data_IF_069656672225
#
_entry.id   IF_069656672225
#
_cell.length_a   1.000
_cell.length_b   1.000
_cell.length_c   1.000
_cell.angle_alpha   90.00
_cell.angle_beta   90.00
_cell.angle_gamma   90.00
#
_symmetry.space_group_name_H-M   'P 1'
#
loop_
_entity.id
_entity.type
_entity.pdbx_description
1 polymer ?
#
# COMPACT_ATOMS: atom_id res chain seq x y z
N UNK A 1 -3.08 -2.07 -12.04
CA UNK A 1 -4.08 -1.32 -13.07
C UNK A 1 -4.66 -1.01 -11.24
N UNK A 2 -5.43 -1.67 -10.91
CA UNK A 2 -6.23 -1.50 -10.22
C UNK A 2 -5.37 -0.62 -8.38
N UNK A 3 -4.30 -1.12 -8.16
CA UNK A 3 -3.80 -0.91 -6.84
C UNK A 3 -3.30 0.85 -7.38
N UNK A 4 -3.17 1.19 -8.72
CA UNK A 4 -2.29 2.52 -8.55
C UNK A 4 -3.95 3.89 -8.78
N UNK A 5 -5.02 2.64 -9.55
CA UNK A 5 -6.14 3.63 -9.57
C UNK A 5 -6.63 4.19 -7.97
N UNK A 6 -5.77 3.68 -6.93
CA UNK A 6 -6.59 3.49 -5.74
C UNK A 6 -5.65 3.77 -5.00
N UNK A 7 -4.10 4.50 -5.56
CA UNK A 7 -2.92 5.05 -4.86
C UNK A 7 -2.86 5.98 -5.47
N UNK A 8 -3.57 7.58 -4.32
CA UNK A 8 -3.34 8.40 -4.99
C UNK A 8 -1.79 9.21 -5.40
N UNK A 9 -0.91 9.03 -4.49
CA UNK A 9 -0.04 9.54 -4.32
C UNK A 9 1.42 8.56 -5.17
N UNK A 10 0.58 7.38 -5.94
CA UNK A 10 1.42 6.22 -6.46
C UNK A 10 1.55 4.95 -6.01
N UNK A 11 2.65 4.44 -6.16
CA UNK A 11 3.17 2.90 -5.88
C UNK A 11 4.23 3.25 -5.73
N UNK A 12 5.30 2.02 -4.34
CA UNK A 12 6.62 2.05 -5.30
C UNK A 12 7.21 0.86 -5.22
N UNK A 13 7.95 0.59 -6.05
CA UNK A 13 7.90 -0.89 -6.44
C UNK A 13 10.07 -0.94 -6.57
N UNK A 14 10.08 -1.75 -5.73
CA UNK A 14 11.74 -1.62 -5.88
C UNK A 14 12.49 -0.31 -5.83
N UNK A 15 12.06 0.16 -4.88
CA UNK A 15 12.74 2.09 -4.95
C UNK A 15 12.45 2.35 -5.65
N UNK A 16 11.50 2.35 -6.74
CA UNK A 16 10.88 2.71 -8.08
C UNK A 16 9.40 3.41 -8.17
N UNK A 17 9.30 5.06 -7.90
CA UNK A 17 8.67 5.44 -7.57
C UNK A 17 7.38 5.32 -9.62
N UNK A 18 6.45 5.03 -9.04
CA UNK A 18 4.97 5.20 -10.05
C UNK A 18 4.14 5.76 -9.56
N UNK A 19 3.87 7.56 -10.36
CA UNK A 19 2.97 8.30 -9.89
C UNK A 19 1.59 7.94 -10.53
N UNK A 20 0.36 7.97 -9.72
CA UNK A 20 -1.03 7.32 -10.21
C UNK A 20 -1.19 8.66 -11.78
N UNK A 21 -0.45 9.94 -11.08
CA UNK A 21 -1.14 10.70 -12.44
C UNK A 21 0.45 11.05 -13.11
N UNK A 22 0.75 11.45 -14.21
CA UNK A 22 0.27 11.36 -15.60
C UNK A 22 -0.37 9.89 -15.68
N UNK A 23 0.10 8.55 -15.30
CA UNK A 23 0.23 7.37 -15.83
C UNK A 23 -1.71 6.98 -16.02
N UNK A 24 -2.15 7.51 -15.44
CA UNK A 24 -3.82 6.75 -15.63
C UNK A 24 -4.35 7.74 -16.51
N UNK A 25 -3.78 8.80 -16.94
CA UNK A 25 -4.12 10.05 -17.73
C UNK A 25 -3.52 9.17 -19.32
N UNK A 26 -2.17 8.56 -19.32
CA UNK A 26 -1.56 8.37 -20.35
C UNK A 26 -1.52 6.89 -20.88
N UNK A 27 -2.38 6.22 -20.10
CA UNK A 27 -1.97 4.87 -20.39
C UNK A 27 -3.64 4.38 -20.20
N UNK A 28 -4.08 3.20 -20.90
CA UNK A 28 -5.13 2.58 -20.57
C UNK A 28 -5.01 0.96 -19.50
N UNK A 29 -6.09 0.65 -19.11
CA UNK A 29 -6.05 -0.66 -18.10
C UNK A 29 -6.13 -1.95 -19.44
N UNK A 30 -6.18 -1.68 -20.46
CA UNK A 30 -6.07 -3.00 -21.67
C UNK A 30 -4.94 -2.37 -22.07
N UNK A 31 -4.20 -1.42 -21.99
CA UNK A 31 -3.10 -1.81 -23.12
C UNK A 31 -1.78 -2.35 -22.21
N UNK A 32 -1.24 -3.03 -23.04
CA UNK A 32 0.19 -3.37 -22.88
C UNK A 32 0.97 -2.61 -22.23
N UNK A 33 1.20 -1.38 -22.40
CA UNK A 33 2.41 -0.13 -22.27
C UNK A 33 2.17 0.37 -20.55
N UNK A 34 0.98 -0.37 -19.64
CA UNK A 34 0.79 -0.26 -18.10
C UNK A 34 1.82 -1.65 -17.63
N UNK A 35 1.51 -3.09 -18.42
CA UNK A 35 2.32 -4.02 -17.87
C UNK A 35 3.41 -4.48 -18.02
N UNK A 36 4.07 -3.78 -19.48
CA UNK A 36 5.55 -3.21 -19.64
C UNK A 36 6.23 -2.66 -18.64
N UNK A 37 5.53 -1.68 -18.09
CA UNK A 37 6.04 -0.47 -17.09
C UNK A 37 6.53 -1.47 -16.05
N UNK A 38 5.41 -2.46 -15.36
CA UNK A 38 5.47 -2.80 -14.19
C UNK A 38 6.51 -3.84 -14.63
N UNK A 39 6.55 -4.87 -15.29
CA UNK A 39 7.59 -6.05 -16.05
C UNK A 39 8.61 -4.99 -15.92
N UNK A 40 9.43 -3.79 -16.27
CA UNK A 40 10.50 -2.97 -16.50
C UNK A 40 10.67 -2.78 -14.71
N UNK A 41 10.16 -2.08 -13.99
CA UNK A 41 10.32 -2.39 -12.70
C UNK A 41 10.84 -3.13 -11.92
N UNK A 42 9.97 -4.40 -11.74
CA UNK A 42 10.68 -5.68 -11.78
C UNK A 42 11.22 -6.71 -12.25
N UNK A 43 11.85 -6.15 -13.21
CA UNK A 43 13.13 -6.78 -13.65
C UNK A 43 14.33 -6.35 -13.21
N UNK A 44 14.50 -5.15 -12.17
CA UNK A 44 15.40 -4.59 -11.58
C UNK A 44 15.89 -5.20 -10.34
N UNK A 45 14.84 -6.10 -9.82
CA UNK A 45 15.01 -6.95 -9.18
C UNK A 45 16.20 -7.56 -9.42
N UNK A 46 17.43 -8.22 -9.00
CA UNK A 46 18.42 -9.12 -8.74
C UNK A 46 17.85 -10.27 -8.27
N UNK A 47 17.41 -10.27 -7.25
CA UNK A 47 16.67 -11.47 -6.39
C UNK A 47 15.55 -11.96 -6.59
N UNK A 48 15.68 -13.50 -7.37
CA UNK A 48 14.19 -14.14 -7.81
C UNK A 48 13.35 -14.71 -6.64
N UNK A 49 13.45 -14.84 -5.71
CA UNK A 49 12.79 -14.74 -4.42
C UNK A 49 12.04 -13.64 -3.95
N UNK A 50 12.99 -12.25 -3.75
CA UNK A 50 11.95 -11.15 -3.61
C UNK A 50 11.19 -10.50 -4.95
N UNK A 51 11.28 -10.69 -5.84
CA UNK A 51 10.46 -10.83 -6.92
C UNK A 51 9.83 -11.27 -6.93
N UNK A 52 9.43 -12.74 -6.70
CA UNK A 52 8.33 -13.38 -6.21
C UNK A 52 6.95 -12.95 -5.28
N UNK A 53 8.02 -12.53 -3.96
CA UNK A 53 7.32 -11.69 -2.91
C UNK A 53 6.21 -10.70 -3.30
N UNK A 54 7.06 -9.93 -4.24
CA UNK A 54 6.19 -8.49 -4.74
C UNK A 54 5.52 -8.99 -5.67
N UNK A 55 5.43 -9.75 -6.35
CA UNK A 55 4.20 -10.25 -7.36
C UNK A 55 2.71 -10.81 -6.26
N UNK A 56 3.64 -11.63 -5.38
CA UNK A 56 2.41 -12.18 -4.09
C UNK A 56 1.80 -11.19 -3.33
N UNK A 57 2.81 -9.85 -3.29
CA UNK A 57 2.32 -8.61 -2.27
C UNK A 57 0.97 -8.01 -3.48
N UNK A 58 1.69 -7.74 -4.60
CA UNK A 58 0.72 -7.03 -5.33
C UNK A 58 -0.66 -7.35 -5.62
N UNK A 59 -0.49 -9.08 -6.05
CA UNK A 59 -1.89 -9.40 -6.31
C UNK A 59 -2.57 -9.54 -4.59
N UNK A 60 -1.77 -10.23 -3.39
CA UNK A 60 -2.55 -10.03 -2.33
C UNK A 60 -3.38 -8.38 -2.18
N UNK A 61 -2.71 -7.18 -2.51
CA UNK A 61 -3.12 -6.11 -2.59
C UNK A 61 -4.55 -5.71 -3.24
N UNK A 62 -4.09 -6.32 -4.63
CA UNK A 62 -4.90 -5.88 -5.85
C UNK A 62 -6.22 -6.84 -5.23
N UNK A 63 -6.21 -7.91 -4.81
CA UNK A 63 -7.11 -8.55 -4.29
C UNK A 63 -8.55 -8.16 -3.15
N UNK A 64 -7.61 -7.35 -2.14
CA UNK A 64 -7.96 -6.74 -1.39
C UNK A 64 -9.03 -5.47 -1.66
N UNK A 65 -8.52 -5.34 -2.72
CA UNK A 65 -9.02 -3.89 -3.41
C UNK A 65 -9.97 -3.94 -4.43
N UNK A 66 -10.19 -4.60 -4.83
CA UNK A 66 -11.13 -5.64 -5.94
C UNK A 66 -12.27 -6.06 -4.62
N UNK A 67 -12.74 -6.71 -3.79
CA UNK A 67 -13.01 -6.92 -3.02
C UNK A 67 -13.92 -5.94 -1.65
N UNK A 68 -12.68 -5.13 -1.83
CA UNK A 68 -13.37 -3.77 -0.47
C UNK A 68 -13.45 -2.56 -1.68
N UNK A 69 -14.23 -2.49 -2.63
CA UNK A 69 -13.91 -1.33 -3.41
C UNK A 69 -14.28 0.16 -2.98
N UNK A 70 -14.45 0.22 -1.72
CA UNK A 70 -14.30 1.44 -0.62
C UNK A 70 -12.75 2.25 -0.27
N UNK A 71 -12.35 0.86 -0.51
CA UNK A 71 -10.77 1.26 -0.41
C UNK A 71 -10.09 2.13 -1.11
N UNK A 72 -9.45 3.04 -0.50
CA UNK A 72 -8.22 3.69 -1.02
C UNK A 72 -7.36 3.98 -0.48
N UNK A 73 -6.11 4.66 -1.05
CA UNK A 73 -5.03 5.24 -0.35
C UNK A 73 -4.75 6.28 -0.10
N UNK A 74 -4.90 7.00 0.37
CA UNK A 74 -5.01 8.37 0.47
C UNK A 74 -3.65 8.64 1.16
N UNK A 75 -2.78 8.30 2.01
CA UNK A 75 -1.56 8.90 2.75
C UNK A 75 -0.57 8.55 2.34
N UNK A 76 -0.10 9.22 1.36
CA UNK A 76 1.23 8.91 0.81
C UNK A 76 1.32 7.74 0.01
N UNK A 77 2.90 7.18 -0.76
CA UNK A 77 2.55 6.60 -1.78
C UNK A 77 2.52 4.78 -1.01
N UNK A 78 2.20 4.00 -1.66
CA UNK A 78 2.12 2.44 -1.50
C UNK A 78 3.70 2.25 -1.73
N UNK A 79 4.15 1.71 -0.24
CA UNK A 79 5.72 1.86 -0.78
C UNK A 79 5.70 -0.28 -0.70
N UNK A 80 5.67 -0.92 -1.37
CA UNK A 80 5.76 -2.54 -1.60
C UNK A 80 6.82 -2.31 -0.70
N UNK A 81 8.19 -2.50 -0.78
CA UNK A 81 9.11 -2.76 0.29
C UNK A 81 9.44 -2.38 1.46
N UNK A 82 8.35 -1.95 1.66
CA UNK A 82 7.78 -1.51 2.96
C UNK A 82 7.27 -2.28 3.45
N UNK A 83 6.17 -2.59 3.05
CA UNK A 83 4.98 -3.87 2.91
C UNK A 83 5.62 -4.80 3.18
N UNK A 84 6.71 -5.63 2.87
CA UNK A 84 7.33 -6.91 2.80
C UNK A 84 8.00 -6.84 3.91
N UNK A 85 8.56 -5.92 4.17
CA UNK A 85 9.88 -5.90 5.69
C UNK A 85 8.57 -5.44 7.12
N UNK A 86 7.51 -4.95 6.95
CA UNK A 86 6.25 -4.99 8.23
C UNK A 86 6.13 -6.46 7.95
N UNK A 87 5.82 -7.29 6.80
CA UNK A 87 5.32 -8.46 7.17
C UNK A 87 6.11 -9.72 7.67
N UNK A 88 7.30 -9.75 7.16
CA UNK A 88 8.89 -10.07 7.49
C UNK A 88 8.42 -9.69 9.14
N UNK A 89 8.58 -8.23 9.91
CA UNK A 89 8.59 -8.45 11.18
C UNK A 89 7.71 -8.96 11.71
N UNK A 90 6.67 -9.11 11.36
CA UNK A 90 5.38 -9.83 11.98
C UNK A 90 5.50 -11.38 12.29
N UNK A 91 6.42 -12.08 10.95
CA UNK A 91 7.04 -13.22 10.85
C UNK A 91 7.95 -13.67 11.70
N UNK A 92 9.18 -12.70 11.88
CA UNK A 92 10.36 -12.64 12.71
C UNK A 92 9.54 -12.71 14.50
N UNK A 93 9.10 -11.81 14.64
CA UNK A 93 7.95 -11.93 16.22
C UNK A 93 7.77 -12.66 16.49
N UNK A 94 6.65 -13.23 15.76
CA UNK A 94 6.01 -14.67 15.94
C UNK A 94 7.32 -16.16 16.24
N UNK A 95 8.34 -15.68 15.39
CA UNK A 95 9.66 -16.93 15.24
C UNK A 95 10.38 -16.55 15.95
N UNK A 96 10.33 -15.30 16.80
CA UNK A 96 11.48 -14.92 17.88
C UNK A 96 12.91 -14.74 17.10
N UNK A 97 12.91 -14.55 15.97
CA UNK A 97 14.14 -14.57 14.64
C UNK A 97 14.45 -12.71 15.46
N UNK A 98 15.64 -12.98 15.48
CA UNK A 98 16.61 -11.64 16.29
C UNK A 98 17.32 -10.66 15.22
N UNK A 99 17.61 -11.38 13.75
CA UNK A 99 18.03 -11.19 12.73
C UNK A 99 16.78 -10.58 12.03
N UNK A 100 15.90 -9.33 11.95
CA UNK A 100 15.22 -8.65 11.24
C UNK A 100 15.71 -8.29 9.81
N UNK A 101 16.56 -7.76 9.41
CA UNK A 101 17.40 -7.65 8.22
C UNK A 101 17.27 -8.38 7.45
N UNK A 102 17.66 -9.97 7.74
CA UNK A 102 17.84 -11.37 6.51
C UNK A 102 16.60 -11.32 6.22
N UNK A 103 15.80 -11.47 4.83
CA UNK A 103 14.56 -12.25 4.37
C UNK A 103 14.51 -13.41 4.35
N UNK A 104 15.94 -14.18 4.10
CA UNK A 104 16.05 -15.55 4.41
C UNK A 104 15.17 -16.54 4.74
N UNK A 105 14.97 -16.72 6.08
CA UNK A 105 13.46 -17.05 6.88
C UNK A 105 12.26 -16.92 6.13
N UNK A 106 12.34 -16.03 5.25
CA UNK A 106 10.83 -15.29 4.89
C UNK A 106 10.41 -15.72 3.59
N UNK A 107 12.16 -16.27 3.22
CA UNK A 107 11.18 -16.99 1.78
C UNK A 107 11.16 -18.27 1.88
N UNK A 108 12.13 -18.99 3.21
CA UNK A 108 11.93 -19.91 3.07
C UNK A 108 10.89 -20.88 4.20
N UNK A 109 9.77 -19.67 4.06
CA UNK A 109 8.40 -20.19 5.28
C UNK A 109 7.61 -21.13 4.23
N UNK A 110 7.08 -20.99 3.09
CA UNK A 110 6.55 -21.99 2.56
C UNK A 110 6.92 -23.97 2.81
N UNK A 111 8.21 -23.88 2.89
CA UNK A 111 8.76 -25.33 3.08
C UNK A 111 8.96 -25.66 4.42
N UNK A 112 8.52 -24.52 5.46
CA UNK A 112 8.81 -25.08 7.16
C UNK A 112 6.93 -25.13 7.70
N UNK A 113 6.19 -24.54 7.21
CA UNK A 113 4.63 -24.92 7.62
C UNK A 113 4.06 -25.18 6.56
N UNK A 114 2.95 -25.65 6.99
CA UNK A 114 1.92 -26.01 6.07
C UNK A 114 0.52 -25.27 6.20
N UNK A 115 0.92 -24.61 7.95
CA UNK A 115 -0.37 -23.86 8.30
C UNK A 115 -0.51 -22.09 8.05
N UNK A 116 1.26 -21.54 7.85
CA UNK A 116 1.01 -20.39 7.60
C UNK A 116 2.29 -20.09 6.27
N UNK A 117 1.70 -19.26 4.90
CA UNK A 117 2.77 -18.84 4.36
C UNK A 117 2.82 -17.46 4.28
N UNK A 118 3.76 -17.10 3.58
CA UNK A 118 4.16 -15.70 3.05
C UNK A 118 2.61 -14.93 2.65
N UNK A 119 2.01 -15.15 2.04
CA UNK A 119 0.37 -14.58 1.99
C UNK A 119 0.14 -14.24 3.35
N UNK A 120 -0.10 -14.51 4.38
CA UNK A 120 -0.73 -15.04 5.78
C UNK A 120 0.42 -13.40 6.55
N UNK A 121 1.46 -13.24 6.52
CA UNK A 121 1.66 -12.45 7.21
C UNK A 121 2.00 -10.91 6.22
N UNK A 122 2.17 -11.25 4.74
CA UNK A 122 1.87 -10.16 3.80
C UNK A 122 0.78 -9.60 3.85
N UNK A 123 -0.88 -10.66 3.59
CA UNK A 123 -1.86 -10.26 4.10
C UNK A 123 -1.64 -9.05 5.31
N UNK A 124 -1.43 -9.73 6.63
CA UNK A 124 -1.71 -8.64 8.11
C UNK A 124 -1.15 -7.58 7.43
N UNK A 125 0.25 -7.10 7.38
CA UNK A 125 1.16 -6.30 6.84
C UNK A 125 0.12 -5.49 6.25
N UNK A 126 -0.30 -5.43 4.84
CA UNK A 126 -1.35 -4.87 4.06
C UNK A 126 -2.74 -4.51 4.83
N UNK A 127 -3.45 -5.70 5.00
CA UNK A 127 -4.38 -5.23 6.38
C UNK A 127 -4.17 -4.19 7.38
N UNK A 128 -3.31 -3.87 8.27
CA UNK A 128 -2.41 -2.74 9.42
C UNK A 128 -2.04 -1.86 8.73
N UNK A 129 -2.20 -1.96 7.33
CA UNK A 129 -1.58 -0.59 6.41
C UNK A 129 -2.75 0.36 6.16
N UNK A 130 -3.78 -0.39 5.57
CA UNK A 130 -5.03 0.05 5.29
C UNK A 130 -5.81 0.77 6.78
N UNK A 131 -5.61 -0.47 8.02
CA UNK A 131 -6.58 0.45 9.01
C UNK A 131 -6.07 1.52 9.45
N UNK A 132 -4.68 1.82 9.52
CA UNK A 132 -3.82 2.95 9.95
C UNK A 132 -3.79 4.08 9.32
N UNK A 133 -3.85 3.81 7.86
CA UNK A 133 -4.56 5.16 6.70
C UNK A 133 -5.76 5.53 6.98
N UNK A 134 -6.79 4.67 7.58
CA UNK A 134 -7.67 4.88 8.11
C UNK A 134 -8.40 6.34 9.51
N UNK A 135 -6.98 5.84 10.55
CA UNK A 135 -7.11 6.44 11.71
C UNK A 135 -7.77 8.16 11.43
N UNK A 136 -7.23 9.20 10.49
CA UNK A 136 -7.51 10.11 10.43
C UNK A 136 -7.91 10.69 8.59
N UNK A 137 -8.66 9.99 8.58
CA UNK A 137 -10.19 11.16 7.45
C UNK A 137 -11.51 11.29 7.96
N UNK A 138 -11.58 11.03 9.35
CA UNK A 138 -12.80 11.61 9.55
C UNK A 138 -12.61 12.87 10.52
N UNK A 139 -11.48 12.67 11.52
CA UNK A 139 -11.54 13.75 12.67
C UNK A 139 -11.45 15.51 11.97
N UNK A 140 -11.26 15.75 10.64
CA UNK A 140 -10.96 16.85 10.06
C UNK A 140 -12.66 17.81 9.39
N UNK A 141 -13.52 16.73 9.32
CA UNK A 141 -14.87 17.71 8.98
C UNK A 141 -15.94 17.70 9.77
N UNK A 142 -15.68 17.39 11.04
CA UNK A 142 -17.11 18.06 12.29
C UNK A 142 -16.32 19.07 13.13
N UNK A 143 -15.51 19.79 12.49
CA UNK A 143 -15.57 21.11 13.41
C UNK A 143 -15.30 22.03 12.88
N UNK A 144 -15.08 22.18 11.84
CA UNK A 144 -15.68 23.46 10.81
C UNK A 144 -17.19 23.42 10.38
N UNK A 145 -17.74 24.15 10.72
CA UNK A 145 -18.65 24.72 10.43
C UNK A 145 -19.22 25.26 11.73
N UNK A 146 -19.59 26.49 11.21
CA UNK A 146 -20.57 27.58 12.03
C UNK A 146 -20.04 28.15 13.36
N UNK A 147 -18.94 29.48 13.11
CA UNK A 147 -19.65 30.80 13.77
C UNK A 147 -20.37 32.01 13.30
N UNK A 148 -21.16 32.00 12.92
CA UNK A 148 -21.65 33.17 12.18
C UNK A 148 -21.11 34.50 12.75
N UNK A 149 -20.81 35.04 11.53
CA UNK A 149 -20.25 35.82 11.66
C UNK A 149 -21.38 37.47 12.36
N UNK A 150 -21.20 37.65 13.68
CA UNK A 150 -22.20 39.31 14.74
C UNK A 150 -21.05 40.20 13.51
N UNK A 151 -21.74 40.99 12.40
CA UNK A 151 -21.87 42.44 12.05
C UNK A 151 -22.74 42.91 12.34
N UNK A 152 -22.46 44.02 13.87
CA UNK A 152 -23.42 45.13 13.66
C UNK A 152 -22.70 46.25 13.90
N UNK A 153 -21.91 47.01 12.87
CA UNK A 153 -21.85 48.44 12.93
C UNK A 153 -22.60 49.40 12.41
N UNK A 154 -23.38 50.37 13.31
CA UNK A 154 -23.38 51.72 13.10
C UNK A 154 -25.06 52.00 12.90
N UNK A 155 -25.64 52.10 14.05
CA UNK A 155 -25.76 54.29 13.55
C UNK A 155 -26.93 54.51 14.59
N UNK A 156 -26.75 55.60 15.44
CA UNK A 156 -27.81 56.90 15.92
C UNK A 156 -28.90 56.86 16.16
N UNK A 157 -28.96 56.84 17.60
CA UNK A 157 -29.88 58.31 17.84
C UNK A 157 -29.43 58.37 19.36
#
# INVERSE_FOLDING_TARGET
>A
WTILSRSKEGIVIASQFLPQQPTLSDMTEFELTFAYKIEEMLSRIAHPEYRQLLVELLSIIATILERNPEVMFGSGPVDCDLLIKQGFHLYADAQKIANKEDLTPFYQLENLSMHTSTATYLGKAVVDFILNERQFSTALNIFTSERPAERDDCKMM
#
